data_IF_628054346647
#
_entry.id   IF_628054346647
#
_cell.length_a   1.000
_cell.length_b   1.000
_cell.length_c   1.000
_cell.angle_alpha   90.00
_cell.angle_beta   90.00
_cell.angle_gamma   90.00
#
_symmetry.space_group_name_H-M   'P 1'
#
loop_
_entity.id
_entity.type
_entity.pdbx_description
1 polymer ?
#
# COMPACT_ATOMS: atom_id res chain seq x y z
N UNK A 1 21.20 6.12 2.70
CA UNK A 1 20.48 5.66 1.37
C UNK A 1 18.82 5.36 1.86
N UNK A 2 18.86 4.34 3.04
CA UNK A 2 17.21 4.11 2.93
C UNK A 2 16.50 5.05 4.07
N UNK A 3 17.40 5.86 5.02
CA UNK A 3 16.76 6.75 5.78
C UNK A 3 15.65 7.66 4.63
N UNK A 4 17.07 8.08 3.59
CA UNK A 4 16.25 9.15 2.51
C UNK A 4 15.24 8.79 1.98
N UNK A 5 15.01 7.57 1.75
CA UNK A 5 13.97 6.71 0.82
C UNK A 5 12.21 6.73 2.24
N UNK A 6 12.77 6.62 3.05
CA UNK A 6 11.53 6.61 4.06
C UNK A 6 11.20 8.05 4.17
N UNK A 7 11.91 8.73 4.27
CA UNK A 7 11.45 10.23 4.75
C UNK A 7 11.00 11.32 3.20
N UNK A 8 11.38 11.14 1.80
CA UNK A 8 10.79 11.38 0.87
C UNK A 8 10.02 10.37 0.38
N UNK A 9 9.41 9.08 0.77
CA UNK A 9 8.47 8.24 0.69
C UNK A 9 7.27 9.36 1.31
N UNK A 10 7.47 9.49 2.56
CA UNK A 10 6.62 10.53 3.40
C UNK A 10 5.94 11.71 3.22
N UNK A 11 7.31 12.39 2.78
CA UNK A 11 6.72 14.17 1.77
C UNK A 11 5.97 13.85 0.52
N UNK A 12 6.23 13.04 -0.06
CA UNK A 12 6.05 12.37 -1.67
C UNK A 12 4.15 12.34 -1.35
N UNK A 13 3.69 11.97 -0.24
CA UNK A 13 2.55 11.67 -0.03
C UNK A 13 1.62 12.52 0.74
N UNK A 14 2.03 13.12 1.46
CA UNK A 14 2.11 14.05 2.16
C UNK A 14 1.81 15.44 1.22
N UNK A 15 2.94 15.50 -0.19
CA UNK A 15 2.44 16.80 -0.68
C UNK A 15 1.34 16.38 -2.16
N UNK A 16 1.05 15.11 -2.14
CA UNK A 16 0.48 14.70 -3.03
C UNK A 16 -1.64 14.97 -2.42
N UNK A 17 -1.51 14.93 -1.07
CA UNK A 17 -2.89 15.46 -0.80
C UNK A 17 -3.21 16.50 -0.28
N UNK A 18 -2.15 18.07 -0.55
CA UNK A 18 -2.00 19.14 -0.73
C UNK A 18 -2.97 19.29 -1.75
N UNK A 19 -3.11 19.03 -2.91
CA UNK A 19 -4.16 19.53 -3.70
C UNK A 19 -5.25 19.23 -3.36
N UNK A 20 -5.85 17.68 -2.89
CA UNK A 20 -7.20 17.35 -2.16
C UNK A 20 -7.67 18.16 -1.29
N UNK A 21 -6.43 18.83 -0.41
CA UNK A 21 -7.38 19.47 0.55
C UNK A 21 -7.07 21.10 0.18
N UNK A 22 -6.83 21.33 -0.58
CA UNK A 22 -7.21 22.74 -1.42
C UNK A 22 -8.27 22.81 -2.72
N UNK A 23 -8.06 21.75 -3.14
CA UNK A 23 -9.80 21.56 -4.41
C UNK A 23 -11.12 21.21 -3.39
N UNK A 24 -10.85 20.74 -2.04
CA UNK A 24 -12.28 20.55 -1.07
C UNK A 24 -11.94 21.33 0.16
N UNK A 25 -11.67 22.59 0.34
CA UNK A 25 -11.82 23.14 1.35
C UNK A 25 -12.65 23.45 2.33
N UNK A 26 -14.22 22.94 2.36
CA UNK A 26 -15.31 23.10 2.49
C UNK A 26 -15.87 21.37 2.71
N UNK A 27 -15.20 20.36 2.52
CA UNK A 27 -15.49 19.18 3.38
C UNK A 27 -15.60 19.31 4.82
N UNK A 28 -16.74 19.22 4.94
CA UNK A 28 -17.25 19.04 6.63
C UNK A 28 -15.99 18.56 6.87
N UNK A 29 -15.17 18.17 7.83
CA UNK A 29 -14.67 17.11 8.38
C UNK A 29 -15.32 16.49 9.72
N UNK A 30 -16.89 16.59 9.69
CA UNK A 30 -17.79 16.37 10.76
C UNK A 30 -18.24 14.83 10.19
N UNK A 31 -17.72 14.21 10.95
CA UNK A 31 -18.14 13.22 11.59
C UNK A 31 -19.15 11.91 10.19
N UNK A 32 -19.25 12.52 9.02
CA UNK A 32 -19.90 11.81 8.00
C UNK A 32 -19.97 11.90 6.65
N UNK A 33 -19.76 10.60 5.84
CA UNK A 33 -19.43 10.75 4.61
C UNK A 33 -20.29 11.77 3.78
N UNK A 34 -21.46 12.36 4.35
CA UNK A 34 -22.59 13.20 3.62
C UNK A 34 -23.42 12.43 2.94
N UNK A 35 -24.37 13.35 2.85
CA UNK A 35 -25.71 12.55 1.90
C UNK A 35 -26.11 12.08 1.17
N UNK A 36 -25.45 12.93 0.44
CA UNK A 36 -25.02 12.20 -1.49
C UNK A 36 -24.31 10.94 -1.56
N UNK A 37 -22.78 10.63 -0.68
CA UNK A 37 -22.24 9.73 -0.84
C UNK A 37 -22.79 8.50 -0.39
N UNK A 38 -23.38 8.79 0.93
CA UNK A 38 -24.24 7.51 1.52
C UNK A 38 -25.56 7.12 0.47
N UNK A 39 -25.67 7.71 -0.38
CA UNK A 39 -27.42 7.82 -1.09
C UNK A 39 -26.81 6.71 -2.25
N UNK A 40 -25.30 7.50 -2.90
CA UNK A 40 -24.63 6.37 -3.88
C UNK A 40 -24.27 5.24 -3.67
N UNK A 41 -24.05 5.29 -2.20
CA UNK A 41 -23.29 3.72 -1.87
C UNK A 41 -24.56 2.79 -2.00
N UNK A 42 -25.82 3.28 -1.10
CA UNK A 42 -26.76 2.47 -0.94
C UNK A 42 -27.62 1.94 -2.47
N UNK A 43 -27.76 3.12 -3.21
CA UNK A 43 -28.58 2.79 -4.54
C UNK A 43 -27.46 1.70 -5.67
N UNK A 44 -26.53 1.79 -5.37
CA UNK A 44 -25.74 1.19 -6.23
C UNK A 44 -25.48 2.41 -7.64
N UNK A 45 -25.85 3.15 -7.67
CA UNK A 45 -26.12 4.19 -8.90
C UNK A 45 -24.89 4.46 -9.08
N UNK A 46 -23.45 4.51 -8.51
CA UNK A 46 -22.07 4.34 -9.23
C UNK A 46 -21.73 3.90 -10.60
N UNK A 47 -22.07 2.27 -10.52
CA UNK A 47 -22.37 1.56 -11.83
C UNK A 47 -23.17 2.57 -13.07
N UNK A 48 -24.00 3.26 -12.59
CA UNK A 48 -24.41 4.15 -13.47
C UNK A 48 -23.78 4.99 -14.53
N UNK A 49 -22.52 5.08 -13.83
CA UNK A 49 -22.12 6.37 -13.89
C UNK A 49 -20.12 5.63 -14.54
N UNK A 50 -20.43 4.47 -14.46
CA UNK A 50 -18.93 3.55 -14.89
C UNK A 50 -18.09 4.29 -13.65
N UNK A 51 -18.42 3.91 -12.30
CA UNK A 51 -17.63 4.60 -11.23
C UNK A 51 -17.39 2.80 -10.34
N UNK A 52 -15.98 2.80 -9.65
CA UNK A 52 -16.60 1.46 -8.94
C UNK A 52 -17.48 1.67 -7.82
N UNK A 53 -17.86 0.55 -7.40
CA UNK A 53 -18.89 0.89 -6.42
C UNK A 53 -18.41 1.07 -5.03
N UNK A 54 -19.25 1.96 -4.17
CA UNK A 54 -18.62 2.39 -2.90
C UNK A 54 -18.99 1.43 -2.16
N UNK A 55 -18.09 1.05 -1.36
CA UNK A 55 -18.51 -0.08 -0.35
C UNK A 55 -19.21 0.42 0.78
N UNK A 56 -20.52 0.05 0.57
CA UNK A 56 -21.14 0.60 1.91
C UNK A 56 -21.19 -0.05 3.66
N UNK A 57 -20.09 -1.25 3.74
CA UNK A 57 -19.53 -1.57 4.67
C UNK A 57 -18.44 -0.44 5.19
N UNK A 58 -17.68 0.25 4.10
CA UNK A 58 -16.86 1.50 5.38
C UNK A 58 -17.31 2.34 5.15
N UNK A 59 -18.40 3.16 4.38
CA UNK A 59 -18.96 4.07 5.04
C UNK A 59 -19.69 4.29 6.34
N UNK A 60 -20.45 2.88 6.66
CA UNK A 60 -21.09 3.04 7.61
C UNK A 60 -20.25 2.41 9.33
N UNK A 61 -18.83 2.00 8.68
CA UNK A 61 -17.84 1.66 9.63
C UNK A 61 -16.80 2.82 9.99
N UNK A 62 -16.48 3.84 9.16
CA UNK A 62 -15.48 4.83 9.10
C UNK A 62 -15.80 6.09 8.60
N UNK A 63 -15.27 6.57 9.60
CA UNK A 63 -15.34 8.28 8.95
C UNK A 63 -14.37 8.54 7.73
N UNK A 64 -14.65 9.63 7.27
CA UNK A 64 -13.74 10.04 6.26
C UNK A 64 -12.64 10.46 6.61
N UNK A 65 -12.27 10.54 7.73
CA UNK A 65 -11.02 10.78 8.31
C UNK A 65 -10.00 9.56 8.90
N UNK A 66 -10.54 8.69 9.28
CA UNK A 66 -10.20 7.37 9.69
C UNK A 66 -10.19 6.69 8.06
N UNK A 67 -10.97 6.29 7.08
CA UNK A 67 -10.52 5.91 5.77
C UNK A 67 -8.99 6.80 5.02
N UNK A 68 -9.23 8.01 5.19
CA UNK A 68 -8.22 8.53 4.89
C UNK A 68 -7.04 8.10 5.12
N UNK A 69 -6.61 7.95 6.78
CA UNK A 69 -5.64 7.89 7.41
C UNK A 69 -4.94 6.89 7.13
N UNK A 70 -6.36 5.29 7.09
CA UNK A 70 -5.90 3.85 6.55
C UNK A 70 -5.05 4.10 5.09
N UNK A 71 -6.05 4.64 4.72
CA UNK A 71 -5.13 4.75 3.38
C UNK A 71 -3.73 5.43 3.13
N UNK A 72 -3.61 6.44 3.82
CA UNK A 72 -2.53 6.74 3.44
C UNK A 72 -1.08 6.07 4.08
N UNK A 73 -1.57 5.26 5.35
CA UNK A 73 -0.67 4.29 5.86
C UNK A 73 -0.53 3.31 5.39
N UNK A 74 -1.28 2.63 4.26
CA UNK A 74 -1.83 1.81 3.43
C UNK A 74 -0.47 1.72 2.38
N UNK A 75 -0.45 3.14 2.03
CA UNK A 75 0.52 3.81 0.38
C UNK A 75 2.11 3.66 1.30
N UNK A 76 1.94 4.29 2.74
CA UNK A 76 2.86 4.60 3.05
C UNK A 76 3.93 3.34 3.36
N UNK A 77 3.15 2.27 3.93
CA UNK A 77 3.87 1.12 3.98
C UNK A 77 4.22 0.39 2.65
N UNK A 78 3.55 0.47 1.75
CA UNK A 78 3.91 -0.14 0.66
C UNK A 78 5.26 0.88 -0.16
N UNK A 79 5.08 1.87 -0.13
CA UNK A 79 6.02 2.68 -0.57
C UNK A 79 7.81 2.48 0.27
N UNK A 80 7.53 2.10 1.55
CA UNK A 80 9.12 1.66 2.31
C UNK A 80 8.89 0.31 2.06
N UNK A 81 8.16 -0.82 1.72
CA UNK A 81 8.58 -2.03 1.18
C UNK A 81 9.27 -1.90 0.02
N UNK A 82 8.78 -1.75 -0.73
CA UNK A 82 9.06 -1.32 -2.39
C UNK A 82 10.62 -0.65 -2.39
N UNK A 83 11.20 0.48 -1.43
CA UNK A 83 12.10 0.88 -1.37
C UNK A 83 13.49 0.16 -0.68
N UNK A 84 12.90 -0.68 0.37
CA UNK A 84 13.32 -1.55 1.05
C UNK A 84 13.67 -2.65 0.55
N UNK A 85 12.95 -3.39 -0.43
CA UNK A 85 13.23 -4.43 -1.41
C UNK A 85 14.15 -3.73 -2.41
N UNK A 86 14.07 -2.75 -3.02
CA UNK A 86 14.85 -2.25 -4.52
C UNK A 86 16.34 -2.20 -3.88
N UNK A 87 16.78 -1.82 -2.25
CA UNK A 87 17.59 -1.42 -1.68
C UNK A 87 18.40 -3.17 -1.86
N UNK A 88 17.62 -3.81 -1.09
CA UNK A 88 17.82 -5.28 -0.75
C UNK A 88 18.57 -5.95 -1.82
N UNK A 89 18.00 -5.64 -3.27
CA UNK A 89 17.73 -6.62 -4.15
C UNK A 89 18.97 -5.94 -5.01
N UNK A 90 18.97 -4.71 -5.12
CA UNK A 90 20.14 -3.90 -5.80
C UNK A 90 21.67 -3.89 -5.11
N UNK A 91 21.37 -4.56 -3.58
CA UNK A 91 22.75 -4.78 -2.97
C UNK A 91 23.30 -6.42 -2.72
N UNK A 92 22.24 -7.11 -2.48
CA UNK A 92 22.23 -9.06 -2.47
C UNK A 92 22.58 -9.35 -4.08
N UNK A 93 22.34 -8.73 -4.95
CA UNK A 93 22.03 -9.57 -6.20
C UNK A 93 22.89 -9.07 -7.25
N UNK A 94 22.53 -7.32 -7.78
CA UNK A 94 23.08 -7.30 -8.93
C UNK A 94 22.27 -5.30 -8.54
N UNK A 95 23.20 -4.97 -9.46
CA UNK A 95 22.00 -3.01 -10.00
C UNK A 95 21.47 -3.22 -10.91
N UNK A 96 20.74 -2.45 -10.53
CA UNK A 96 19.11 -3.31 -11.26
C UNK A 96 18.42 -4.07 -11.05
N UNK A 97 18.55 -4.92 -10.38
CA UNK A 97 17.66 -6.26 -9.60
C UNK A 97 16.36 -5.78 -9.09
N UNK A 98 16.60 -4.73 -7.90
CA UNK A 98 15.67 -4.05 -7.25
C UNK A 98 14.23 -3.75 -7.95
N UNK A 99 14.91 -3.15 -9.52
CA UNK A 99 13.77 -2.28 -9.92
C UNK A 99 12.94 -3.87 -10.93
N UNK A 100 13.60 -4.53 -11.22
CA UNK A 100 13.04 -5.87 -11.79
C UNK A 100 12.06 -6.38 -10.69
N UNK A 101 12.34 -6.17 -9.58
CA UNK A 101 11.35 -7.21 -8.61
C UNK A 101 9.97 -6.22 -8.20
N UNK A 102 10.50 -4.65 -8.45
CA UNK A 102 9.46 -3.85 -8.12
C UNK A 102 8.32 -3.93 -9.70
N UNK A 103 8.99 -4.00 -10.68
CA UNK A 103 7.85 -4.09 -11.81
C UNK A 103 7.55 -5.18 -11.89
N UNK A 104 7.78 -6.43 -11.57
CA UNK A 104 7.21 -7.64 -11.23
C UNK A 104 5.83 -7.82 -10.21
N UNK A 105 6.13 -7.11 -9.00
CA UNK A 105 5.59 -6.60 -8.26
C UNK A 105 3.99 -5.73 -8.90
N UNK A 106 4.43 -4.60 -9.45
CA UNK A 106 3.20 -4.01 -10.05
C UNK A 106 2.56 -4.85 -11.48
N UNK A 107 3.02 -5.46 -11.69
CA UNK A 107 2.96 -6.35 -13.26
C UNK A 107 1.55 -7.33 -12.39
N UNK A 108 2.15 -8.06 -11.31
CA UNK A 108 1.16 -9.36 -10.87
C UNK A 108 -0.11 -8.63 -10.25
N UNK A 109 0.14 -7.56 -9.77
CA UNK A 109 -0.77 -6.70 -9.72
C UNK A 109 -2.28 -6.27 -10.68
N UNK A 110 -1.59 -5.94 -11.28
CA UNK A 110 -1.96 -5.37 -13.01
C UNK A 110 -2.85 -6.61 -13.70
N UNK A 111 -2.12 -7.78 -13.51
CA UNK A 111 -2.93 -9.08 -14.44
C UNK A 111 -3.80 -9.80 -12.82
N UNK A 112 -3.48 -9.61 -11.91
CA UNK A 112 -4.55 -9.88 -11.02
C UNK A 112 -5.86 -9.48 -10.91
N UNK A 113 -5.72 -7.65 -10.82
CA UNK A 113 -6.78 -6.79 -11.18
C UNK A 113 -7.80 -6.99 -12.14
N UNK A 114 -7.48 -7.77 -13.61
CA UNK A 114 -8.20 -8.12 -14.31
C UNK A 114 -8.46 -9.94 -14.50
N UNK A 115 -7.76 -10.43 -13.49
CA UNK A 115 -8.60 -11.75 -13.28
C UNK A 115 -8.86 -11.70 -11.87
N UNK A 116 -10.55 -10.76 -11.54
CA UNK A 116 -11.14 -10.66 -10.02
C UNK A 116 -11.44 -11.50 -9.97
N UNK A 117 -11.74 -13.09 -10.40
CA UNK A 117 -12.34 -14.51 -9.90
C UNK A 117 -11.51 -15.20 -8.98
N UNK A 118 -9.63 -14.74 -8.87
CA UNK A 118 -9.04 -15.47 -8.06
C UNK A 118 -9.06 -14.80 -6.92
N UNK A 119 -9.42 -15.01 -5.62
CA UNK A 119 -9.33 -14.60 -4.03
C UNK A 119 -7.86 -14.77 -3.57
N UNK A 120 -7.19 -15.28 -4.13
CA UNK A 120 -5.87 -15.49 -3.85
C UNK A 120 -4.94 -14.93 -4.09
N UNK A 121 -5.94 -14.26 -5.64
CA UNK A 121 -4.40 -12.99 -6.05
C UNK A 121 -4.46 -11.63 -4.93
N UNK A 122 -5.53 -11.46 -4.36
CA UNK A 122 -5.80 -10.70 -3.23
C UNK A 122 -4.24 -10.92 -2.15
N UNK A 123 -3.94 -12.22 -2.04
CA UNK A 123 -3.42 -11.97 -0.65
C UNK A 123 -2.02 -12.01 -1.46
N UNK A 124 -1.73 -12.23 -2.64
CA UNK A 124 -0.16 -11.89 -3.06
C UNK A 124 -0.04 -10.72 -3.77
N UNK A 125 -1.28 -9.88 -3.93
CA UNK A 125 -0.47 -8.43 -4.79
C UNK A 125 -0.39 -7.23 -3.54
N UNK A 126 0.96 -7.21 -3.11
CA UNK A 126 0.36 -5.27 -2.31
C UNK A 126 0.57 -4.58 -2.99
N UNK A 127 0.29 -3.99 -3.96
CA UNK A 127 -0.11 -3.14 -4.69
C UNK A 127 -2.14 -3.22 -4.57
N UNK A 128 -3.05 -3.96 -4.60
CA UNK A 128 -3.84 -4.01 -4.35
C UNK A 128 -4.56 -3.99 -3.06
N UNK A 129 -3.94 -3.85 -2.08
CA UNK A 129 -3.97 -3.23 -0.35
C UNK A 129 -4.32 -2.11 -0.22
N UNK A 130 -4.08 -1.23 -0.92
CA UNK A 130 -3.98 0.27 -1.01
C UNK A 130 -5.64 0.56 -0.62
N UNK A 131 -6.15 -0.64 -1.85
CA UNK A 131 -7.67 0.14 -1.45
C UNK A 131 -8.20 -0.66 -0.35
N UNK A 132 -8.88 0.22 0.72
CA UNK A 132 -9.71 -0.86 1.72
C UNK A 132 -10.44 -1.20 1.33
N UNK A 133 -11.39 -1.15 0.37
CA UNK A 133 -12.95 -1.75 -0.10
C UNK A 133 -11.98 -3.39 -0.25
N UNK A 134 -11.01 -3.64 -0.72
CA UNK A 134 -10.20 -4.91 -0.88
C UNK A 134 -10.47 -5.74 0.16
N UNK A 135 -10.05 -5.11 1.63
CA UNK A 135 -9.99 -5.97 2.85
C UNK A 135 -11.41 -6.61 3.04
N UNK A 136 -11.41 -7.98 4.03
CA UNK A 136 -11.83 -8.50 4.59
C UNK A 136 -12.67 -7.95 5.72
N UNK A 137 -14.15 -7.15 5.83
CA UNK A 137 -14.42 -6.59 6.90
C UNK A 137 -15.55 -7.56 7.84
N UNK A 138 -15.12 -7.57 9.32
CA UNK A 138 -16.03 -9.04 9.81
C UNK A 138 -16.56 -10.14 9.37
N UNK A 139 -15.81 -10.85 8.50
CA UNK A 139 -16.39 -12.29 7.71
C UNK A 139 -16.76 -11.50 6.29
N UNK A 140 -17.06 -10.16 6.00
CA UNK A 140 -17.59 -9.90 4.49
C UNK A 140 -16.26 -9.34 3.67
N UNK A 141 -16.26 -10.19 2.09
CA UNK A 141 -15.10 -9.65 1.26
C UNK A 141 -14.24 -10.60 1.46
N UNK A 142 -13.60 -10.88 0.13
CA UNK A 142 -12.68 -11.61 -0.57
C UNK A 142 -11.40 -11.36 -0.13
N UNK A 143 -11.13 -10.02 -0.05
CA UNK A 143 -9.25 -10.13 0.27
C UNK A 143 -8.67 -10.39 1.74
N UNK A 144 -7.62 -10.01 2.10
CA UNK A 144 -7.06 -9.74 3.29
C UNK A 144 -7.24 -9.00 4.20
N UNK A 145 -7.02 -10.06 5.30
CA UNK A 145 -7.32 -9.39 7.09
C UNK A 145 -6.31 -7.89 6.74
N UNK A 146 -6.73 -6.63 7.76
CA UNK A 146 -5.77 -5.92 7.76
C UNK A 146 -4.32 -6.31 8.79
N UNK A 147 -4.34 -7.41 10.04
CA UNK A 147 -3.84 -8.02 10.51
C UNK A 147 -2.64 -8.55 9.63
N UNK A 148 -3.50 -9.39 9.04
CA UNK A 148 -2.78 -10.37 7.24
C UNK A 148 -1.78 -9.07 6.90
N UNK A 149 -2.11 -8.13 6.24
CA UNK A 149 -1.73 -6.83 5.44
C UNK A 149 -0.32 -6.41 6.18
N UNK A 150 -0.84 -5.62 7.72
CA UNK A 150 0.64 -4.60 8.10
C UNK A 150 1.87 -5.98 8.69
N UNK A 151 1.22 -7.32 8.80
CA UNK A 151 2.10 -8.66 9.59
C UNK A 151 2.96 -8.91 7.79
N UNK A 152 2.42 -8.87 6.64
CA UNK A 152 3.55 -9.32 6.04
C UNK A 152 4.13 -8.08 5.19
N UNK A 153 3.51 -6.80 5.59
CA UNK A 153 4.66 -5.19 5.53
C UNK A 153 5.36 -5.57 6.26
N UNK A 154 5.35 -5.71 7.81
CA UNK A 154 6.49 -5.94 8.73
C UNK A 154 7.38 -6.81 8.39
N UNK A 155 6.84 -8.21 8.20
CA UNK A 155 8.22 -9.24 7.83
C UNK A 155 8.65 -9.43 6.48
N UNK A 156 8.37 -8.54 5.33
CA UNK A 156 8.99 -7.90 4.53
C UNK A 156 10.52 -7.11 4.88
N UNK A 157 9.64 -6.44 5.36
CA UNK A 157 10.68 -4.75 5.32
C UNK A 157 11.65 -5.21 6.46
N UNK A 158 11.34 -5.69 7.24
CA UNK A 158 12.18 -6.66 8.65
C UNK A 158 13.10 -7.86 7.73
N UNK A 159 12.88 -8.56 7.08
CA UNK A 159 13.55 -9.53 6.86
C UNK A 159 14.61 -9.06 5.71
N UNK A 160 14.14 -8.45 4.67
CA UNK A 160 14.76 -7.42 3.74
C UNK A 160 16.08 -6.39 4.08
N UNK A 161 15.88 -5.94 5.78
CA UNK A 161 16.63 -4.52 6.21
C UNK A 161 17.17 -5.80 6.93
N UNK A 162 17.21 -6.99 7.66
CA UNK A 162 17.98 -8.13 8.10
C UNK A 162 19.08 -8.34 7.28
N UNK A 163 18.76 -8.68 6.12
CA UNK A 163 19.58 -9.59 5.17
C UNK A 163 20.54 -7.94 4.51
N UNK A 164 19.99 -6.92 3.92
CA UNK A 164 20.82 -5.55 3.78
C UNK A 164 21.54 -5.67 5.14
N UNK A 165 21.38 -5.75 6.16
CA UNK A 165 22.39 -5.58 7.35
C UNK A 165 23.31 -6.91 7.40
N UNK A 166 22.92 -7.77 7.45
CA UNK A 166 23.99 -8.81 7.33
C UNK A 166 25.26 -8.82 5.79
N UNK A 167 24.52 -8.22 5.19
CA UNK A 167 25.36 -8.06 3.45
C UNK A 167 26.50 -7.14 3.89
N UNK A 168 26.57 -6.15 4.76
CA UNK A 168 27.31 -5.05 4.80
C UNK A 168 27.93 -5.95 5.33
N UNK A 169 27.64 -6.40 6.70
CA UNK A 169 29.15 -6.79 7.69
C UNK A 169 29.98 -7.75 6.81
N UNK A 170 29.39 -8.61 6.36
CA UNK A 170 30.07 -9.98 5.55
C UNK A 170 31.15 -8.94 4.62
N UNK A 171 30.69 -7.80 4.00
CA UNK A 171 31.67 -7.30 3.26
C UNK A 171 32.57 -6.56 4.12
N UNK A 172 32.36 -5.74 4.74
CA UNK A 172 33.40 -5.46 5.36
C UNK A 172 34.46 -6.36 6.51
N UNK A 173 33.79 -7.22 6.69
CA UNK A 173 35.37 -8.44 7.00
C UNK A 173 35.73 -9.40 5.84
N UNK A 174 35.65 -9.06 4.50
CA UNK A 174 36.30 -9.37 3.72
C UNK A 174 37.47 -8.56 3.73
N UNK A 175 36.73 -6.93 3.88
CA UNK A 175 37.74 -5.93 2.90
C UNK A 175 38.91 -5.90 4.54
N UNK A 176 38.77 -6.77 5.90
CA UNK A 176 39.65 -6.74 6.64
C UNK A 176 40.87 -7.81 6.54
N UNK A 177 40.67 -8.98 5.69
CA UNK A 177 41.13 -10.20 5.51
C UNK A 177 41.98 -10.28 4.51
N UNK A 178 41.65 -8.60 3.16
CA UNK A 178 43.37 -8.72 2.59
C UNK A 178 44.23 -7.55 3.15
N UNK A 179 43.77 -6.90 3.89
CA UNK A 179 45.01 -6.01 4.46
C UNK A 179 45.56 -6.52 5.43
#
# INVERSE_FOLDING_TARGET
GSEMCIRDSFYTICLSMIPVLLVFPNVGWETGWGKVISMLAQTNAAYTFDQEPLDYLILSRFSPQEAMGLTMLAIWCLSVMTGVVSYAGNFLVHRGFGIVINCGIALTALLLSKFSSITIGYYCAPPLWMNIASYKWQGYGNGPSIAYVYSVFAIVIGACTILSYLGIRKKDLNFVEEI
#
